data_IF_636769052587
#
_entry.id   IF_636769052587
#
_cell.length_a   1.000
_cell.length_b   1.000
_cell.length_c   1.000
_cell.angle_alpha   90.00
_cell.angle_beta   90.00
_cell.angle_gamma   90.00
#
_symmetry.space_group_name_H-M   'P 1'
#
loop_
_entity.id
_entity.type
_entity.pdbx_description
1 polymer ?
#
# COMPACT_ATOMS: atom_id res chain seq x y z
N UNK A 1 -7.32 34.41 0.99
CA UNK A 1 -6.64 33.45 0.03
C UNK A 1 -5.75 32.18 0.78
N UNK A 2 -5.46 31.42 0.69
CA UNK A 2 -4.59 30.51 1.02
C UNK A 2 -3.77 29.84 -0.49
N UNK A 3 -2.62 30.53 -1.12
CA UNK A 3 -2.16 29.84 -2.47
C UNK A 3 -2.00 27.92 -2.26
N UNK A 4 -2.34 27.41 -2.86
CA UNK A 4 -2.12 26.29 -3.02
C UNK A 4 -0.85 25.42 -2.69
N UNK A 5 0.06 26.53 -3.21
CA UNK A 5 1.85 26.08 -2.73
C UNK A 5 2.45 26.36 -1.04
N UNK A 6 1.25 26.84 -0.37
CA UNK A 6 1.76 27.25 0.67
C UNK A 6 1.16 26.59 2.10
N UNK A 7 1.68 25.90 2.89
CA UNK A 7 1.71 25.31 4.34
C UNK A 7 1.79 26.55 5.72
N UNK A 8 0.29 26.21 6.28
CA UNK A 8 0.91 26.75 7.90
C UNK A 8 1.13 25.85 8.79
N UNK A 9 2.13 25.89 9.57
CA UNK A 9 2.45 25.16 10.48
C UNK A 9 3.33 25.58 11.66
N UNK A 10 2.41 25.60 12.82
CA UNK A 10 3.16 26.54 13.92
C UNK A 10 3.25 27.88 13.87
N UNK A 11 2.10 28.28 13.07
CA UNK A 11 2.04 29.62 13.18
C UNK A 11 2.87 30.31 12.03
N UNK A 12 3.67 29.52 11.50
CA UNK A 12 4.34 29.96 10.17
C UNK A 12 4.01 29.28 8.90
N UNK A 13 3.65 30.92 8.03
CA UNK A 13 3.67 30.02 6.21
C UNK A 13 4.87 29.79 5.53
N UNK A 14 5.02 28.77 5.23
CA UNK A 14 5.71 27.42 4.43
C UNK A 14 5.57 27.92 3.08
N UNK A 15 6.26 28.33 1.93
CA UNK A 15 5.94 28.93 0.67
C UNK A 15 7.02 28.05 0.12
N UNK A 16 8.25 27.57 0.04
CA UNK A 16 9.34 26.86 -0.40
C UNK A 16 9.34 25.73 -0.04
N UNK A 17 9.10 24.79 -1.06
CA UNK A 17 9.36 23.14 -1.14
C UNK A 17 9.95 22.67 -0.15
N UNK A 18 11.28 22.94 0.56
CA UNK A 18 12.25 22.24 1.47
C UNK A 18 11.28 23.24 3.07
N UNK A 19 10.70 24.02 3.08
CA UNK A 19 10.59 24.64 4.28
C UNK A 19 8.91 23.64 4.70
N UNK A 20 8.00 23.31 3.29
CA UNK A 20 6.98 22.87 3.42
C UNK A 20 7.70 21.11 4.00
N UNK A 21 8.71 20.82 3.42
CA UNK A 21 8.87 19.35 3.61
C UNK A 21 9.63 18.86 5.08
N UNK A 22 10.44 20.47 5.66
CA UNK A 22 10.50 20.63 6.99
C UNK A 22 9.49 20.31 7.88
N UNK A 23 8.90 21.39 7.91
CA UNK A 23 7.59 21.17 8.58
C UNK A 23 6.32 20.45 8.83
N UNK A 24 6.81 19.51 7.27
CA UNK A 24 5.89 18.02 7.59
C UNK A 24 6.79 17.01 8.03
N UNK A 25 8.05 16.95 8.36
CA UNK A 25 8.77 16.30 9.09
C UNK A 25 8.79 16.54 10.43
N UNK A 26 9.04 17.60 10.91
CA UNK A 26 8.68 17.56 12.64
C UNK A 26 6.95 17.30 12.79
N UNK A 27 5.77 18.00 11.92
CA UNK A 27 5.32 17.26 12.22
C UNK A 27 4.64 15.84 12.43
N UNK A 28 5.31 15.47 11.52
CA UNK A 28 4.71 13.58 11.24
C UNK A 28 5.59 13.45 12.40
N UNK A 29 7.21 13.64 13.16
CA UNK A 29 7.45 13.21 14.16
C UNK A 29 6.88 13.34 15.35
N UNK A 30 6.26 14.35 15.80
CA UNK A 30 5.68 14.96 16.72
C UNK A 30 4.52 13.86 17.08
N UNK A 31 3.34 13.63 15.84
CA UNK A 31 2.27 12.73 15.85
C UNK A 31 3.03 11.20 15.68
N UNK A 32 3.98 11.04 15.30
CA UNK A 32 4.47 9.43 15.19
C UNK A 32 5.31 8.98 16.50
N UNK A 33 4.62 8.21 17.17
CA UNK A 33 5.16 7.71 18.87
C UNK A 33 6.03 6.97 18.05
N UNK A 34 7.51 7.20 18.44
CA UNK A 34 8.51 6.05 18.31
C UNK A 34 7.67 5.11 19.47
N UNK A 35 7.79 3.95 19.09
CA UNK A 35 7.60 2.72 19.68
C UNK A 35 9.22 2.72 20.96
N UNK A 36 9.44 3.24 21.59
CA UNK A 36 10.54 2.91 22.79
C UNK A 36 9.71 1.44 23.66
N UNK A 37 10.12 0.40 22.71
CA UNK A 37 10.02 -1.32 23.38
C UNK A 37 11.20 -1.78 22.57
N UNK A 38 12.35 -1.67 22.90
CA UNK A 38 13.10 -2.49 22.04
C UNK A 38 12.88 -4.19 23.36
N UNK A 39 11.91 -4.32 23.34
CA UNK A 39 10.98 -5.31 24.01
C UNK A 39 9.88 -5.91 23.15
N UNK A 40 10.00 -6.46 22.03
CA UNK A 40 8.80 -6.63 20.68
C UNK A 40 9.20 -8.51 21.26
N UNK A 41 8.58 -8.40 22.71
CA UNK A 41 7.96 -9.87 23.24
C UNK A 41 6.70 -9.25 23.78
N UNK A 42 5.82 -9.15 23.11
CA UNK A 42 4.81 -8.80 23.22
C UNK A 42 3.47 -8.93 21.72
N UNK A 43 3.84 -10.18 22.01
CA UNK A 43 2.38 -11.12 20.92
C UNK A 43 1.69 -9.68 20.28
N UNK A 44 2.00 -9.15 18.79
CA UNK A 44 1.13 -8.98 18.14
C UNK A 44 -0.47 -10.45 18.21
N UNK A 45 -1.37 -10.22 18.87
CA UNK A 45 -1.96 -10.95 18.73
C UNK A 45 -2.97 -10.35 17.76
N UNK A 46 -2.56 -10.57 16.48
CA UNK A 46 -3.41 -10.09 15.44
C UNK A 46 -4.47 -11.68 15.04
N UNK A 47 -5.96 -11.51 15.82
CA UNK A 47 -6.84 -12.00 15.44
C UNK A 47 -6.62 -12.24 14.42
N UNK A 48 -5.62 -11.71 13.00
CA UNK A 48 -5.41 -12.05 11.86
C UNK A 48 -4.80 -13.73 12.24
N UNK A 49 -5.91 -15.10 12.44
CA UNK A 49 -5.05 -16.19 12.66
C UNK A 49 -3.91 -16.30 11.65
N UNK A 50 -2.86 -16.15 11.85
CA UNK A 50 -1.69 -16.74 12.09
C UNK A 50 -1.52 -18.14 11.36
N UNK A 51 -2.25 -18.54 10.50
CA UNK A 51 -2.33 -19.55 9.35
C UNK A 51 -1.26 -18.34 8.51
N UNK A 52 0.32 -18.18 8.80
CA UNK A 52 0.98 -17.22 7.34
C UNK A 52 0.89 -18.30 6.49
N UNK A 53 -0.21 -18.90 5.44
CA UNK A 53 -0.14 -19.62 4.32
C UNK A 53 1.57 -19.09 3.60
N UNK A 54 2.84 -19.09 4.06
CA UNK A 54 3.27 -19.61 2.90
C UNK A 54 3.47 -20.06 1.62
N UNK A 55 2.72 -19.08 1.12
CA UNK A 55 2.95 -19.05 -0.35
C UNK A 55 4.13 -19.08 -0.57
N UNK A 56 4.29 -20.34 -0.94
CA UNK A 56 5.44 -21.16 -1.30
C UNK A 56 5.98 -20.51 -2.76
N UNK A 57 6.49 -19.35 -3.10
CA UNK A 57 6.41 -18.30 -3.89
C UNK A 57 5.35 -18.67 -5.52
N UNK A 58 4.62 -17.60 -5.62
CA UNK A 58 4.04 -17.38 -6.17
C UNK A 58 4.80 -17.53 -8.29
N UNK A 59 4.61 -18.19 -9.07
CA UNK A 59 5.23 -18.45 -10.29
C UNK A 59 4.28 -17.59 -11.52
N UNK A 60 4.68 -17.05 -12.11
CA UNK A 60 3.87 -16.42 -13.46
C UNK A 60 2.63 -17.81 -14.06
N UNK A 61 2.96 -19.11 -14.08
CA UNK A 61 2.06 -20.01 -14.61
C UNK A 61 0.81 -19.92 -13.69
N UNK A 62 0.91 -19.98 -12.24
CA UNK A 62 0.25 -19.93 -11.51
C UNK A 62 -1.28 -18.49 -11.21
N UNK A 63 -0.16 -17.53 -11.52
CA UNK A 63 -0.80 -16.13 -11.66
C UNK A 63 -1.89 -15.90 -13.01
N UNK A 64 -1.53 -16.69 -13.75
CA UNK A 64 -2.04 -17.03 -15.41
C UNK A 64 -3.06 -18.10 -15.31
N UNK A 65 -2.55 -19.11 -14.46
CA UNK A 65 -3.82 -19.84 -14.68
C UNK A 65 -4.96 -19.43 -13.65
N UNK A 66 -4.89 -18.55 -12.57
CA UNK A 66 -5.92 -17.92 -11.81
C UNK A 66 -6.73 -16.67 -12.72
N UNK A 67 -6.11 -16.30 -13.19
CA UNK A 67 -6.16 -15.24 -13.95
C UNK A 67 -7.36 -15.48 -15.40
N UNK A 68 -6.94 -16.52 -15.76
CA UNK A 68 -7.60 -17.82 -16.64
C UNK A 68 -9.29 -18.27 -15.83
N UNK A 69 -8.81 -18.28 -14.49
CA UNK A 69 -10.13 -19.11 -14.38
C UNK A 69 -11.34 -17.60 -13.50
N UNK A 70 -10.75 -16.76 -13.57
CA UNK A 70 -11.50 -15.35 -13.31
C UNK A 70 -13.05 -15.53 -14.26
N UNK A 71 -13.98 -15.45 -13.43
CA UNK A 71 -15.39 -15.36 -14.00
C UNK A 71 -15.32 -13.76 -15.54
N UNK A 72 -15.49 -13.99 -16.40
CA UNK A 72 -15.86 -13.10 -17.11
C UNK A 72 -17.20 -12.68 -16.61
N UNK A 73 -17.61 -12.31 -15.86
CA UNK A 73 -18.97 -11.40 -15.07
C UNK A 73 -18.35 -10.29 -14.88
N UNK A 74 -19.34 -9.05 -14.47
CA UNK A 74 -19.16 -7.61 -14.53
C UNK A 74 -18.92 -7.60 -12.86
N UNK A 75 -18.16 -8.71 -12.08
CA UNK A 75 -17.63 -8.47 -10.84
C UNK A 75 -16.54 -7.44 -10.39
N UNK A 76 -16.96 -6.59 -9.72
CA UNK A 76 -16.33 -5.61 -9.50
C UNK A 76 -16.09 -5.64 -8.29
N UNK A 77 -14.82 -5.45 -7.95
CA UNK A 77 -13.72 -5.53 -6.35
C UNK A 77 -14.03 -3.55 -5.88
N UNK A 78 -13.89 -3.21 -4.80
CA UNK A 78 -13.91 -2.05 -3.96
C UNK A 78 -13.07 -1.20 -5.05
N UNK A 79 -12.34 -1.35 -6.53
CA UNK A 79 -12.10 -0.81 -7.40
C UNK A 79 -12.57 -0.86 -8.55
N UNK A 80 -13.81 -1.15 -8.71
CA UNK A 80 -14.98 -1.57 -9.59
C UNK A 80 -13.54 -1.37 -10.85
N UNK A 81 -13.28 -2.19 -11.15
CA UNK A 81 -12.25 -2.73 -12.13
C UNK A 81 -12.96 -3.83 -12.74
N UNK A 82 -13.30 -4.60 -14.04
CA UNK A 82 -13.86 -5.73 -14.71
C UNK A 82 -13.10 -6.32 -14.90
N UNK A 83 -13.32 -7.85 -14.21
CA UNK A 83 -12.72 -8.96 -13.97
C UNK A 83 -11.74 -9.13 -15.96
N UNK A 84 -12.91 -8.85 -17.00
CA UNK A 84 -12.10 -8.59 -18.34
C UNK A 84 -11.26 -8.23 -18.77
N UNK A 85 -10.52 -7.15 -17.97
CA UNK A 85 -10.08 -6.22 -18.42
C UNK A 85 -8.82 -6.34 -17.61
N UNK A 86 -8.56 -7.17 -16.03
CA UNK A 86 -7.30 -8.01 -15.73
C UNK A 86 -6.94 -9.14 -16.32
N UNK A 87 -8.02 -9.98 -17.33
CA UNK A 87 -8.05 -11.02 -18.00
C UNK A 87 -6.88 -10.49 -18.96
N UNK A 88 -7.57 -9.41 -20.03
CA UNK A 88 -6.80 -8.94 -21.22
C UNK A 88 -5.36 -8.40 -20.77
N UNK A 89 -5.31 -7.74 -19.71
CA UNK A 89 -4.09 -7.28 -19.07
C UNK A 89 -3.01 -8.02 -18.04
N UNK A 90 -3.01 -9.11 -18.50
CA UNK A 90 -2.62 -10.28 -17.66
C UNK A 90 -0.93 -9.92 -17.88
N UNK A 91 -0.13 -9.69 -18.61
CA UNK A 91 1.06 -9.97 -19.14
C UNK A 91 1.89 -8.64 -18.91
N UNK A 92 0.82 -7.26 -18.51
CA UNK A 92 1.27 -6.33 -17.94
C UNK A 92 1.33 -5.88 -16.67
N UNK A 93 0.13 -6.62 -15.95
CA UNK A 93 -0.29 -6.88 -14.89
C UNK A 93 0.75 -7.52 -13.66
N UNK A 94 1.62 -8.65 -14.27
CA UNK A 94 2.70 -9.74 -13.18
C UNK A 94 3.66 -8.90 -13.00
N UNK A 95 4.25 -8.14 -13.33
CA UNK A 95 4.96 -7.53 -12.81
C UNK A 95 4.44 -6.44 -11.34
N UNK A 96 3.50 -5.51 -11.12
CA UNK A 96 3.27 -4.81 -10.38
C UNK A 96 2.49 -5.95 -9.32
N UNK A 97 1.58 -7.39 -9.85
CA UNK A 97 1.32 -8.06 -8.80
C UNK A 97 1.97 -9.42 -8.08
N UNK A 98 3.88 -9.62 -9.00
CA UNK A 98 4.52 -9.93 -8.31
C UNK A 98 5.44 -9.32 -7.27
N UNK A 99 5.99 -7.90 -7.82
CA UNK A 99 6.06 -6.65 -6.52
C UNK A 99 5.41 -6.94 -5.20
N UNK A 100 4.40 -6.53 -5.50
CA UNK A 100 2.71 -6.65 -4.26
C UNK A 100 2.85 -7.74 -3.17
N UNK A 101 3.48 -9.27 -3.93
CA UNK A 101 3.08 -10.61 -3.46
C UNK A 101 4.33 -10.29 -2.50
N UNK A 102 5.76 -10.01 -3.00
CA UNK A 102 6.96 -10.40 -2.43
C UNK A 102 7.65 -9.25 -2.05
N UNK A 103 7.10 -7.95 -2.09
CA UNK A 103 7.76 -7.12 -0.93
C UNK A 103 6.78 -6.88 -0.02
N UNK A 104 6.84 -7.88 1.22
CA UNK A 104 6.55 -7.26 2.48
C UNK A 104 7.24 -6.82 3.45
#
# INVERSE_FOLDING_TARGET
MKSPNSLYYNNVCCENDGDIANAFADYFLSVSKPSTNSDIKDEFKSNCVSDLFKINSVTYDDAVLVIKELKSSLTVGVDNIPSFIIKGCTEFLFIPFLFCLTCR
#
